data_IF_361188263644
#
_entry.id   IF_361188263644
#
_cell.length_a   1.000
_cell.length_b   1.000
_cell.length_c   1.000
_cell.angle_alpha   90.00
_cell.angle_beta   90.00
_cell.angle_gamma   90.00
#
_symmetry.space_group_name_H-M   'P 1'
#
loop_
_entity.id
_entity.type
_entity.pdbx_description
1 polymer ?
#
# COMPACT_ATOMS: atom_id res chain seq x y z
N UNK A 1 18.52 8.54 27.94
CA UNK A 1 18.12 9.03 28.70
C UNK A 1 17.29 7.77 29.84
N UNK A 2 17.46 6.94 30.66
CA UNK A 2 16.76 6.01 31.63
C UNK A 2 15.68 6.66 31.74
N UNK A 3 14.49 5.17 32.10
CA UNK A 3 13.99 4.57 33.06
C UNK A 3 12.74 4.76 32.85
N UNK A 4 11.52 3.85 32.71
CA UNK A 4 11.39 2.75 34.13
C UNK A 4 10.26 1.97 33.62
N UNK A 5 10.30 0.24 34.08
CA UNK A 5 9.73 -0.48 34.26
C UNK A 5 8.33 -0.39 35.27
N UNK A 6 7.22 -0.17 34.92
CA UNK A 6 6.36 -0.15 35.95
C UNK A 6 5.58 -1.71 36.02
N UNK A 7 6.32 -2.48 37.02
CA UNK A 7 5.69 -3.97 37.41
C UNK A 7 4.24 -3.15 38.22
N UNK A 8 3.13 -4.08 37.71
CA UNK A 8 2.15 -3.97 39.21
C UNK A 8 2.13 -4.85 40.38
N UNK A 9 2.98 -4.59 41.70
CA UNK A 9 3.15 -5.43 42.67
C UNK A 9 1.38 -5.54 43.56
N UNK A 10 0.95 -6.31 43.32
CA UNK A 10 0.07 -6.89 44.49
C UNK A 10 0.24 -7.99 45.61
N UNK A 11 0.62 -7.41 46.43
CA UNK A 11 0.78 -7.78 47.84
C UNK A 11 -0.35 -8.42 48.58
N UNK A 12 -0.20 -10.11 48.43
CA UNK A 12 -0.32 -10.75 50.24
C UNK A 12 0.27 -12.00 49.98
N UNK A 13 1.06 -12.60 50.52
CA UNK A 13 1.63 -13.81 50.23
C UNK A 13 1.06 -15.36 50.82
N UNK A 14 1.51 -16.32 51.22
CA UNK A 14 2.94 -16.88 50.80
C UNK A 14 3.37 -18.06 49.58
N UNK A 15 4.76 -18.13 48.70
CA UNK A 15 4.94 -19.17 47.98
C UNK A 15 4.28 -19.38 47.00
N UNK A 16 3.46 -18.90 46.47
CA UNK A 16 3.38 -19.07 44.60
C UNK A 16 4.15 -18.08 43.90
N UNK A 17 5.86 -18.66 43.64
CA UNK A 17 6.03 -18.09 42.36
C UNK A 17 5.43 -18.10 41.00
N UNK A 18 4.74 -17.48 40.37
CA UNK A 18 4.25 -17.75 38.63
C UNK A 18 5.20 -18.70 37.95
N UNK A 19 4.67 -20.30 37.99
CA UNK A 19 5.53 -20.79 37.54
C UNK A 19 5.83 -20.76 35.76
N UNK A 20 4.72 -19.69 35.69
CA UNK A 20 4.71 -20.19 34.05
C UNK A 20 5.00 -18.42 33.61
N UNK A 21 5.87 -18.19 33.06
CA UNK A 21 6.03 -17.12 32.24
C UNK A 21 6.31 -17.23 30.86
N UNK A 22 4.78 -16.90 30.10
CA UNK A 22 4.85 -17.27 28.71
C UNK A 22 5.35 -15.73 28.00
N UNK A 23 6.38 -15.84 27.42
CA UNK A 23 6.89 -15.09 26.61
C UNK A 23 6.93 -15.22 25.29
N UNK A 24 5.42 -14.54 24.27
CA UNK A 24 6.04 -14.89 23.31
C UNK A 24 6.68 -13.98 22.11
N UNK A 25 7.74 -14.91 21.96
CA UNK A 25 9.51 -14.39 21.36
C UNK A 25 8.77 -14.23 19.75
N UNK A 26 8.89 -13.08 19.70
CA UNK A 26 8.49 -12.26 18.07
C UNK A 26 9.94 -12.69 16.94
N UNK A 27 9.30 -13.79 16.17
CA UNK A 27 10.33 -14.22 15.28
C UNK A 27 10.96 -13.22 14.92
N UNK A 28 12.10 -12.94 14.85
CA UNK A 28 13.22 -11.88 14.16
C UNK A 28 13.10 -12.00 12.48
N UNK A 29 13.27 -13.13 12.35
CA UNK A 29 13.94 -13.59 11.06
C UNK A 29 12.41 -13.49 9.98
N UNK A 30 10.85 -12.81 10.26
CA UNK A 30 10.11 -12.75 9.74
C UNK A 30 9.53 -11.17 9.13
N UNK A 31 10.68 -10.23 10.18
CA UNK A 31 10.89 -8.63 9.95
C UNK A 31 12.29 -8.65 8.86
N UNK A 32 13.76 -9.66 9.08
CA UNK A 32 14.22 -9.96 7.87
C UNK A 32 13.35 -9.93 6.52
N UNK A 33 12.61 -10.67 6.07
CA UNK A 33 11.94 -11.13 5.12
C UNK A 33 11.26 -10.04 4.39
N UNK A 34 10.80 -9.12 5.70
CA UNK A 34 9.39 -7.81 5.09
C UNK A 34 10.91 -6.72 4.65
N UNK A 35 11.93 -6.52 5.25
CA UNK A 35 12.95 -5.73 5.01
C UNK A 35 13.60 -6.61 3.29
N UNK A 36 13.72 -7.63 3.00
CA UNK A 36 14.34 -8.20 1.89
C UNK A 36 13.34 -7.84 0.80
N UNK A 37 11.95 -6.82 1.24
CA UNK A 37 11.23 -7.11 0.20
C UNK A 37 11.02 -5.52 -0.31
N UNK A 38 12.13 -4.75 -0.19
CA UNK A 38 12.22 -3.89 -0.08
C UNK A 38 11.15 -2.43 -0.32
N UNK A 39 10.33 -2.36 1.14
CA UNK A 39 8.94 -1.69 1.54
C UNK A 39 9.28 0.04 0.59
N UNK A 40 10.43 0.31 1.02
CA UNK A 40 11.41 2.23 0.74
C UNK A 40 11.15 2.28 -0.71
N UNK A 41 11.85 0.88 -1.57
CA UNK A 41 11.89 1.23 -3.31
C UNK A 41 10.77 1.53 -3.72
N UNK A 42 9.61 0.20 -3.33
CA UNK A 42 7.85 0.03 -3.65
C UNK A 42 7.22 1.84 -3.86
N UNK A 43 7.69 2.48 -1.79
CA UNK A 43 6.93 3.75 -1.60
C UNK A 43 7.71 4.90 -2.89
N UNK A 44 9.13 4.87 -2.83
CA UNK A 44 9.50 5.68 -4.00
C UNK A 44 9.12 5.50 -5.36
N UNK A 45 9.16 4.54 -5.78
CA UNK A 45 8.11 4.20 -6.94
C UNK A 45 6.74 4.84 -7.28
N UNK A 46 6.23 4.16 -6.14
CA UNK A 46 4.40 5.17 -6.22
C UNK A 46 4.53 6.60 -6.00
N UNK A 47 5.60 7.21 -5.59
CA UNK A 47 5.87 8.58 -5.30
C UNK A 47 6.23 8.98 -7.11
N UNK A 48 7.27 8.25 -7.75
CA UNK A 48 7.59 8.78 -8.57
C UNK A 48 6.78 8.83 -9.95
N UNK A 49 5.88 7.41 -9.95
CA UNK A 49 5.03 7.43 -10.78
C UNK A 49 4.07 8.16 -10.96
N UNK A 50 3.58 8.77 -9.77
CA UNK A 50 2.47 9.78 -9.48
C UNK A 50 3.10 11.26 -9.86
N UNK A 51 3.93 11.78 -9.55
CA UNK A 51 4.71 12.59 -10.05
C UNK A 51 4.81 12.80 -11.52
N UNK A 52 5.15 12.11 -12.05
CA UNK A 52 5.39 11.43 -13.37
C UNK A 52 4.10 11.84 -14.14
N UNK A 53 3.11 10.87 -13.41
CA UNK A 53 1.49 11.58 -14.38
C UNK A 53 1.32 13.04 -14.04
N UNK A 54 1.36 13.81 -12.95
CA UNK A 54 0.60 14.78 -12.46
C UNK A 54 1.65 16.03 -13.54
N UNK A 55 2.89 15.49 -13.85
CA UNK A 55 3.74 16.12 -14.85
C UNK A 55 3.58 16.11 -16.23
N UNK A 56 2.75 14.93 -16.42
CA UNK A 56 2.51 14.86 -17.99
C UNK A 56 1.03 15.57 -18.34
N UNK A 57 0.12 15.48 -16.97
CA UNK A 57 -1.20 16.18 -17.72
C UNK A 57 -0.89 17.78 -16.97
N UNK A 58 0.09 18.44 -16.19
CA UNK A 58 -0.07 19.67 -16.38
C UNK A 58 0.95 20.06 -17.53
N UNK A 59 1.18 19.81 -18.25
CA UNK A 59 1.70 20.14 -19.83
C UNK A 59 0.74 20.17 -20.66
N UNK A 60 0.04 19.29 -20.62
CA UNK A 60 -1.14 18.74 -21.50
C UNK A 60 -2.15 20.55 -21.06
N UNK A 61 -2.32 20.27 -19.77
CA UNK A 61 -3.44 21.60 -19.20
C UNK A 61 -2.30 22.91 -19.96
N UNK A 62 -1.02 23.34 -19.83
CA UNK A 62 -0.37 24.16 -19.97
C UNK A 62 -0.76 24.63 -21.11
N UNK A 63 -0.65 23.47 -22.68
CA UNK A 63 -0.74 23.38 -23.93
C UNK A 63 -2.40 24.46 -24.51
N UNK A 64 -3.15 24.00 -23.06
CA UNK A 64 -4.75 24.30 -23.62
C UNK A 64 -5.44 23.03 -24.36
N UNK A 65 -4.68 21.93 -24.43
CA UNK A 65 -5.17 20.74 -24.53
C UNK A 65 -6.50 19.74 -24.32
N UNK A 66 -6.33 20.46 -22.42
CA UNK A 66 -7.00 19.57 -21.99
C UNK A 66 -7.81 20.82 -21.02
N UNK A 67 -8.79 20.35 -20.42
CA UNK A 67 -9.82 21.42 -19.71
C UNK A 67 -9.73 20.82 -18.23
N UNK A 68 -9.19 22.05 -17.21
CA UNK A 68 -8.69 22.17 -15.97
C UNK A 68 -10.22 21.31 -15.13
N UNK A 69 -11.26 21.62 -15.51
CA UNK A 69 -12.16 21.05 -14.54
C UNK A 69 -12.33 19.72 -14.89
N UNK A 70 -11.70 18.63 -15.52
CA UNK A 70 -11.89 17.48 -15.64
C UNK A 70 -10.21 16.64 -15.26
N UNK A 71 -9.25 17.28 -15.42
CA UNK A 71 -7.76 16.87 -14.60
C UNK A 71 -8.30 17.23 -13.28
N UNK A 72 -8.59 18.10 -12.85
CA UNK A 72 -8.87 18.64 -11.15
C UNK A 72 -8.91 17.04 -10.26
N UNK A 73 -9.73 16.39 -10.71
CA UNK A 73 -10.13 14.98 -9.68
C UNK A 73 -8.87 13.70 -9.91
N UNK A 74 -8.31 14.03 -11.17
CA UNK A 74 -7.43 12.99 -11.24
C UNK A 74 -5.60 13.67 -10.72
N UNK A 75 -5.34 14.50 -10.51
CA UNK A 75 -4.82 15.33 -9.79
C UNK A 75 -4.82 14.93 -8.48
N UNK A 76 -6.06 15.44 -7.86
CA UNK A 76 -6.70 14.78 -6.39
C UNK A 76 -6.19 13.38 -6.43
N UNK A 77 -6.94 12.77 -7.29
CA UNK A 77 -6.55 11.36 -6.77
C UNK A 77 -4.72 10.70 -6.77
N UNK A 78 -4.25 11.10 -7.90
CA UNK A 78 -2.77 10.92 -7.69
C UNK A 78 -2.09 11.58 -6.44
N UNK A 79 -2.49 12.67 -5.88
CA UNK A 79 -1.72 13.55 -4.49
C UNK A 79 -1.95 12.49 -3.44
N UNK A 80 -3.24 11.54 -3.87
CA UNK A 80 -3.71 10.50 -2.36
C UNK A 80 -2.74 9.49 -2.54
N UNK A 81 -2.51 9.02 -3.95
CA UNK A 81 -1.10 8.14 -4.01
C UNK A 81 -0.02 8.39 -3.65
N UNK A 82 0.19 9.74 -3.60
CA UNK A 82 1.82 10.33 -3.26
C UNK A 82 1.78 10.16 -1.56
N UNK A 83 0.14 10.55 -1.25
CA UNK A 83 0.51 10.39 0.50
C UNK A 83 0.59 8.53 0.81
N UNK A 84 -0.20 7.85 0.19
CA UNK A 84 0.19 6.23 0.36
C UNK A 84 1.66 6.13 -0.02
N UNK A 85 2.19 6.54 -0.88
CA UNK A 85 3.61 5.94 -1.21
C UNK A 85 4.47 6.69 0.25
N UNK A 86 4.11 7.92 0.95
CA UNK A 86 4.91 9.07 1.73
C UNK A 86 4.90 7.63 3.65
N UNK A 87 3.19 7.30 3.60
CA UNK A 87 3.33 6.42 4.46
C UNK A 87 3.78 5.37 4.59
N UNK A 88 3.99 4.65 3.54
CA UNK A 88 4.89 2.89 3.14
C UNK A 88 6.33 3.66 3.16
N UNK A 89 6.50 4.72 2.99
CA UNK A 89 8.16 5.24 3.15
C UNK A 89 8.20 4.69 4.91
N UNK A 90 7.60 5.63 5.50
CA UNK A 90 7.44 5.94 7.39
C UNK A 90 7.31 4.44 8.05
N UNK A 91 6.29 3.28 7.30
CA UNK A 91 6.13 2.35 7.46
C UNK A 91 7.11 1.14 7.84
N UNK A 92 8.68 1.87 7.16
CA UNK A 92 9.92 0.95 7.58
C UNK A 92 10.04 0.85 8.64
N UNK A 93 9.99 1.64 9.91
CA UNK A 93 10.26 1.79 11.31
C UNK A 93 9.35 0.29 11.93
N UNK A 94 8.70 -0.05 11.38
CA UNK A 94 7.71 -1.50 11.88
C UNK A 94 6.93 -0.82 12.91
N UNK A 95 6.72 0.29 13.09
CA UNK A 95 5.93 0.67 14.41
C UNK A 95 4.55 0.33 13.27
N UNK A 96 4.15 -0.46 14.84
CA UNK A 96 2.13 -1.51 14.45
C UNK A 96 1.61 -0.30 13.57
N UNK A 97 1.54 1.12 14.76
CA UNK A 97 -0.25 2.10 14.15
C UNK A 97 0.30 2.53 12.93
N UNK A 98 1.53 2.48 12.57
CA UNK A 98 2.26 3.52 10.90
C UNK A 98 2.15 1.94 9.79
N UNK A 99 2.00 1.07 10.13
CA UNK A 99 1.81 -0.43 9.38
C UNK A 99 0.08 -0.33 9.14
N UNK A 100 -0.36 0.04 10.08
CA UNK A 100 -1.80 -0.01 9.83
C UNK A 100 -2.40 0.98 8.98
N UNK A 101 -1.71 2.60 9.61
CA UNK A 101 -1.53 3.56 8.56
C UNK A 101 -2.18 3.21 7.13
N UNK A 102 -0.53 2.75 6.65
CA UNK A 102 -0.21 2.36 5.73
C UNK A 102 -1.26 1.47 5.15
N UNK A 103 -1.77 0.08 5.57
CA UNK A 103 -2.22 -0.55 4.85
C UNK A 103 -3.69 -0.01 4.33
N UNK A 104 -4.33 0.74 5.23
CA UNK A 104 -5.50 1.93 4.96
C UNK A 104 -5.32 2.77 3.78
N UNK A 105 -4.16 3.60 3.93
CA UNK A 105 -3.44 4.26 2.48
C UNK A 105 -3.03 3.50 1.30
N UNK A 106 -2.90 2.57 1.07
CA UNK A 106 -2.38 1.55 0.28
C UNK A 106 -3.98 0.78 -0.90
N UNK A 107 -5.04 0.91 0.25
CA UNK A 107 -6.47 0.67 0.16
C UNK A 107 -7.07 1.86 -0.69
N UNK A 108 -7.18 2.92 0.19
CA UNK A 108 -7.17 4.44 -0.81
C UNK A 108 -6.69 4.15 -2.32
N UNK A 109 -5.13 4.46 -2.10
CA UNK A 109 -4.15 4.09 -3.53
C UNK A 109 -4.49 3.57 -4.47
N UNK A 110 -5.20 2.58 -3.92
CA UNK A 110 -5.45 1.67 -5.49
C UNK A 110 -6.68 1.89 -5.82
N UNK A 111 -7.84 2.82 -5.32
CA UNK A 111 -8.84 3.02 -5.64
C UNK A 111 -9.09 4.24 -5.96
N UNK A 112 -7.78 5.44 -5.81
CA UNK A 112 -7.21 6.51 -6.69
C UNK A 112 -6.90 5.96 -7.99
N UNK A 113 -6.08 4.78 -7.87
CA UNK A 113 -5.33 4.73 -9.30
C UNK A 113 -6.04 3.43 -10.24
N UNK A 114 -7.09 2.94 -9.28
CA UNK A 114 -8.56 2.41 -10.60
C UNK A 114 -9.08 3.44 -11.44
N UNK A 115 -9.65 4.45 -9.94
CA UNK A 115 -10.54 5.92 -10.38
C UNK A 115 -9.62 6.46 -12.02
N UNK A 116 -8.00 6.83 -11.73
CA UNK A 116 -7.67 7.32 -12.62
C UNK A 116 -7.79 6.66 -14.42
N UNK A 117 -7.50 5.54 -13.82
CA UNK A 117 -7.67 4.11 -15.08
C UNK A 117 -8.44 4.19 -15.83
N UNK A 118 -9.81 4.17 -15.14
CA UNK A 118 -11.33 4.52 -15.68
C UNK A 118 -11.53 5.89 -16.51
N UNK A 119 -10.55 6.85 -15.52
CA UNK A 119 -11.34 8.44 -15.91
C UNK A 119 -10.36 8.41 -17.24
N UNK A 120 -9.44 8.02 -17.61
CA UNK A 120 -8.12 7.93 -19.05
C UNK A 120 -8.91 7.49 -19.83
N UNK A 121 -9.44 6.13 -19.65
CA UNK A 121 -10.29 5.38 -20.84
C UNK A 121 -11.60 5.96 -20.82
N UNK A 122 -12.36 6.68 -20.30
CA UNK A 122 -13.40 7.53 -20.39
C UNK A 122 -12.97 9.09 -21.35
N UNK A 123 -11.65 9.56 -21.34
CA UNK A 123 -10.80 10.52 -22.48
C UNK A 123 -10.97 10.15 -23.25
N UNK A 124 -9.76 8.92 -23.64
CA UNK A 124 -9.68 8.16 -24.77
C UNK A 124 -10.89 8.06 -26.00
N UNK A 125 -11.85 7.54 -25.59
CA UNK A 125 -13.13 7.72 -26.52
C UNK A 125 -13.98 8.88 -26.69
N UNK A 126 -14.11 9.81 -25.69
CA UNK A 126 -13.99 11.41 -26.50
C UNK A 126 -13.47 11.73 -27.33
N UNK A 127 -11.88 12.09 -26.98
CA UNK A 127 -11.11 11.94 -27.80
C UNK A 127 -10.88 11.33 -29.32
N UNK A 128 -11.64 10.60 -29.37
CA UNK A 128 -11.35 9.80 -30.71
C UNK A 128 -13.08 9.86 -30.91
N UNK A 129 -14.04 9.87 -30.44
CA UNK A 129 -15.25 10.37 -31.10
C UNK A 129 -15.15 11.37 -31.74
N UNK A 130 -15.12 12.44 -30.89
CA UNK A 130 -15.04 13.82 -31.40
C UNK A 130 -14.15 14.35 -32.99
N UNK A 131 -13.07 13.34 -33.11
CA UNK A 131 -12.10 13.33 -34.02
C UNK A 131 -12.54 12.75 -34.90
N UNK A 132 -13.85 11.73 -35.06
CA UNK A 132 -14.75 10.88 -36.16
C UNK A 132 -15.51 11.71 -36.22
N UNK A 133 -16.20 12.64 -35.61
CA UNK A 133 -17.54 13.44 -35.76
C UNK A 133 -16.95 14.66 -36.95
N UNK A 134 -15.87 15.09 -36.53
CA UNK A 134 -15.41 16.28 -37.55
C UNK A 134 -14.88 15.89 -38.83
N UNK A 135 -15.44 14.20 -39.02
CA UNK A 135 -14.71 13.80 -40.50
C UNK A 135 -15.47 13.85 -41.29
N UNK A 136 -16.93 13.40 -40.91
CA UNK A 136 -18.27 13.79 -41.99
C UNK A 136 -18.55 14.66 -42.09
N UNK A 137 -18.81 15.75 -41.24
CA UNK A 137 -19.05 17.05 -41.50
C UNK A 137 -18.45 18.10 -42.16
N UNK A 138 -17.25 18.01 -42.69
CA UNK A 138 -16.02 19.28 -43.03
C UNK A 138 -15.00 18.74 -43.81
N UNK A 139 -14.95 19.49 -45.52
CA UNK A 139 -14.41 19.39 -46.44
C UNK A 139 -13.05 19.97 -46.76
N UNK A 140 -11.87 19.71 -45.77
CA UNK A 140 -10.82 20.23 -45.45
C UNK A 140 -9.73 19.15 -44.59
N UNK A 141 -9.15 18.82 -45.66
CA UNK A 141 -7.64 17.79 -45.86
C UNK A 141 -6.75 18.09 -44.74
N UNK A 142 -6.46 19.23 -44.30
CA UNK A 142 -5.31 19.85 -42.89
C UNK A 142 -5.77 19.99 -41.79
N UNK A 143 -7.50 20.04 -41.74
CA UNK A 143 -8.03 19.77 -40.29
C UNK A 143 -8.30 18.18 -39.75
N UNK A 144 -8.16 17.51 -41.31
CA UNK A 144 -8.48 15.87 -40.44
C UNK A 144 -7.31 15.37 -40.31
N UNK A 145 -6.07 15.66 -40.91
CA UNK A 145 -4.48 15.12 -40.64
C UNK A 145 -4.21 15.56 -39.20
N UNK A 146 -4.29 17.39 -38.76
CA UNK A 146 -4.14 17.42 -37.67
C UNK A 146 -4.83 16.75 -36.69
N UNK A 147 -6.10 16.48 -37.10
CA UNK A 147 -6.94 16.15 -35.67
C UNK A 147 -6.49 14.19 -35.23
N UNK A 148 -5.89 13.96 -36.64
CA UNK A 148 -5.53 12.43 -36.27
C UNK A 148 -4.06 12.13 -35.76
N UNK A 149 -3.00 13.28 -35.92
CA UNK A 149 -1.80 13.61 -35.25
C UNK A 149 -2.30 13.87 -33.91
N UNK A 150 -2.94 14.49 -33.53
CA UNK A 150 -3.21 14.81 -32.57
C UNK A 150 -3.62 13.79 -31.57
N UNK A 151 -4.88 12.66 -32.01
CA UNK A 151 -5.70 11.94 -32.04
C UNK A 151 -4.70 10.84 -31.68
N UNK A 152 -3.77 10.26 -32.20
CA UNK A 152 -2.93 9.53 -32.62
C UNK A 152 -1.50 9.47 -31.33
N UNK A 153 -0.90 11.08 -31.07
CA UNK A 153 -0.57 11.62 -29.48
C UNK A 153 -1.40 11.30 -27.92
N UNK A 154 -2.41 11.81 -28.30
CA UNK A 154 -3.28 11.29 -26.86
C UNK A 154 -3.41 9.38 -26.96
N UNK A 155 -3.40 9.18 -27.73
CA UNK A 155 -4.08 7.55 -27.58
C UNK A 155 -2.48 6.99 -26.90
N UNK A 156 -1.46 7.13 -27.37
CA UNK A 156 0.10 6.90 -26.68
C UNK A 156 0.41 7.19 -25.16
N UNK A 157 -0.11 8.52 -25.23
CA UNK A 157 0.16 8.90 -23.38
C UNK A 157 -0.85 8.33 -23.02
N UNK A 158 -2.12 8.18 -23.02
CA UNK A 158 -2.94 7.45 -22.40
C UNK A 158 -2.67 6.12 -22.33
N UNK A 159 -2.35 5.59 -23.05
CA UNK A 159 -1.68 3.83 -22.99
C UNK A 159 -0.76 3.88 -22.03
N UNK A 160 0.35 4.78 -22.20
CA UNK A 160 1.20 5.12 -21.14
C UNK A 160 1.05 5.18 -19.84
N UNK A 161 -0.40 6.08 -19.34
CA UNK A 161 -0.48 6.73 -18.08
C UNK A 161 -1.64 5.44 -17.64
N UNK A 162 -2.16 4.19 -18.57
CA UNK A 162 -2.92 2.90 -17.82
C UNK A 162 -2.19 1.93 -17.43
N UNK A 163 -0.94 1.72 -18.19
CA UNK A 163 0.52 1.25 -17.80
C UNK A 163 0.44 1.49 -16.28
N UNK A 164 0.80 3.07 -16.13
CA UNK A 164 1.51 3.59 -14.78
C UNK A 164 0.54 2.87 -14.10
N UNK A 165 -1.12 3.67 -14.35
CA UNK A 165 -1.83 3.32 -13.17
C UNK A 165 -1.68 1.66 -12.54
N UNK A 166 -1.61 0.64 -13.63
CA UNK A 166 -1.77 -0.55 -13.20
C UNK A 166 -0.64 -1.13 -12.49
N UNK A 167 0.59 -0.72 -12.53
CA UNK A 167 1.49 -0.48 -11.79
C UNK A 167 1.40 0.04 -10.37
N UNK A 168 0.83 0.96 -10.68
CA UNK A 168 0.44 1.99 -9.09
C UNK A 168 -0.24 0.81 -8.32
N UNK A 169 -1.70 0.32 -9.13
CA UNK A 169 -2.23 -0.76 -8.21
C UNK A 169 -1.58 -1.87 -7.68
N UNK A 170 -0.51 -2.93 -8.56
CA UNK A 170 0.30 -3.40 -8.31
C UNK A 170 0.84 -3.35 -7.15
N UNK A 171 1.85 -2.35 -7.00
CA UNK A 171 2.67 -1.62 -6.06
C UNK A 171 1.51 -1.91 -4.65
N UNK A 172 0.19 -1.28 -4.90
CA UNK A 172 -0.14 -1.19 -3.68
C UNK A 172 -0.60 -2.30 -3.08
N UNK A 173 -1.17 -3.28 -3.71
CA UNK A 173 -1.47 -4.49 -3.42
C UNK A 173 -0.73 -5.48 -2.88
N UNK A 174 0.61 -5.30 -3.30
CA UNK A 174 2.02 -5.36 -2.71
C UNK A 174 2.91 -5.55 -1.88
N UNK A 175 2.33 -3.72 -1.13
CA UNK A 175 2.53 -3.22 0.41
C UNK A 175 1.78 -3.36 0.96
N UNK A 176 0.33 -3.74 0.17
CA UNK A 176 -0.89 -4.19 1.31
C UNK A 176 -0.56 -5.72 2.03
N UNK A 177 -0.59 -6.82 0.62
CA UNK A 177 -0.38 -7.77 1.52
C UNK A 177 1.08 -7.50 2.43
N UNK A 178 1.81 -6.76 1.84
CA UNK A 178 3.31 -7.50 3.16
C UNK A 178 2.66 -6.79 4.25
N UNK A 179 2.28 -5.13 4.48
CA UNK A 179 1.67 -4.56 5.81
C UNK A 179 0.92 -5.59 6.55
N UNK A 180 -0.12 -6.17 5.87
CA UNK A 180 -1.41 -7.74 6.45
C UNK A 180 -0.51 -8.65 7.15
N UNK A 181 1.00 -9.17 6.62
CA UNK A 181 1.90 -10.06 6.94
C UNK A 181 2.59 -9.49 8.23
N UNK A 182 2.82 -8.46 8.34
CA UNK A 182 3.56 -7.87 9.84
C UNK A 182 2.60 -7.60 10.89
N UNK A 183 1.02 -7.19 10.37
CA UNK A 183 0.13 -6.42 11.32
C UNK A 183 0.08 -8.07 11.85
N UNK A 184 -0.18 -9.14 11.24
CA UNK A 184 -0.83 -10.33 11.91
C UNK A 184 0.25 -10.88 12.78
N UNK A 185 1.23 -10.48 12.41
CA UNK A 185 2.99 -11.05 13.69
C UNK A 185 3.07 -10.03 14.73
N UNK A 186 2.95 -8.99 14.55
CA UNK A 186 3.48 -7.94 15.42
C UNK A 186 1.72 -7.79 16.46
N UNK A 187 0.48 -7.61 16.04
CA UNK A 187 -0.50 -7.11 17.21
C UNK A 187 -0.46 -8.19 17.81
N UNK A 188 -1.03 -7.67 19.53
CA UNK A 188 -0.75 -8.04 20.33
C UNK A 188 -1.53 -9.59 20.14
N UNK A 189 -1.30 -10.56 20.42
CA UNK A 189 -2.06 -11.74 20.20
C UNK A 189 -3.17 -11.61 21.29
N UNK A 190 -5.20 -11.76 20.33
CA UNK A 190 -5.76 -12.32 21.03
C UNK A 190 -5.29 -13.27 22.77
N UNK A 191 -5.35 -13.19 24.06
CA UNK A 191 -5.41 -13.60 25.17
C UNK A 191 -6.05 -14.84 24.70
N UNK A 192 -5.42 -15.70 23.99
CA UNK A 192 -5.47 -17.38 24.16
C UNK A 192 -4.98 -17.99 25.03
N UNK A 193 -4.98 -18.48 26.54
CA UNK A 193 -4.22 -19.14 27.17
C UNK A 193 -3.85 -20.55 27.06
N UNK A 194 -2.81 -20.45 26.48
CA UNK A 194 -2.06 -22.06 25.95
C UNK A 194 -2.02 -23.05 27.58
N UNK A 195 -3.25 -23.31 27.87
CA UNK A 195 -2.91 -24.38 28.74
C UNK A 195 -2.30 -25.25 28.49
N UNK A 196 -0.75 -25.82 29.05
CA UNK A 196 -0.12 -26.93 28.74
C UNK A 196 -0.02 -27.65 29.90
N UNK A 197 -0.46 -29.02 29.82
CA UNK A 197 -0.72 -29.79 31.12
C UNK A 197 0.79 -30.44 31.27
N UNK A 198 1.27 -30.22 32.26
CA UNK A 198 2.52 -31.27 32.65
C UNK A 198 1.71 -32.14 33.28
N UNK A 199 2.12 -33.99 32.47
CA UNK A 199 2.14 -34.86 33.66
C UNK A 199 2.77 -34.51 34.75
N UNK A 200 2.35 -35.94 35.28
CA UNK A 200 2.96 -35.75 36.95
C UNK A 200 3.98 -36.77 36.61
N UNK A 201 4.89 -36.74 37.63
CA UNK A 201 6.15 -37.58 37.41
C UNK A 201 6.05 -38.59 37.61
N UNK A 202 6.75 -40.05 37.08
CA UNK A 202 6.07 -41.63 37.20
C UNK A 202 6.73 -41.37 38.80
N UNK A 203 6.14 -42.70 39.63
CA UNK A 203 6.78 -42.54 40.75
C UNK A 203 7.86 -43.24 41.21
N UNK A 204 8.74 -43.07 41.46
CA UNK A 204 10.31 -43.76 42.24
C UNK A 204 10.41 -44.95 42.56
N UNK A 205 10.67 -45.57 41.97
CA UNK A 205 10.61 -47.21 42.67
C UNK A 205 11.62 -47.27 43.49
N UNK A 206 11.44 -47.23 44.93
CA UNK A 206 11.82 -48.02 46.32
C UNK A 206 12.69 -49.12 46.04
N UNK A 207 14.13 -48.84 46.34
CA UNK A 207 14.88 -50.07 46.69
C UNK A 207 15.08 -50.49 48.13
N UNK A 208 14.50 -51.15 48.54
CA UNK A 208 14.85 -51.33 50.22
C UNK A 208 16.19 -51.84 50.03
N UNK A 209 17.26 -51.50 51.04
CA UNK A 209 18.28 -52.47 51.42
C UNK A 209 18.40 -52.99 52.70
N UNK A 210 18.91 -54.77 52.53
CA UNK A 210 19.09 -55.19 53.66
C UNK A 210 19.85 -55.42 54.52
#
# INVERSE_FOLDING_TARGET
MAAEGAAVEAGSGPDQSPLVSVTFQRDPARKQKYLESEPKALGITQIGLSVFQISVVSVFMARGLDHVSVEIPFIIASLLVIIAGSVAIAAQNLHLPTLKACLGMQIVACGASLFNMIHTVIKLEDHRYRCWYYDEEDLGTLNFTTCKQVSDAYSHMDSESILVQAALVAISITLAAYCCKVVNCCSPAPKMPVITVQAPPAPAARTDAV
#
